data_IF_048037633147
#
_entry.id   IF_048037633147
#
_cell.length_a   1.000
_cell.length_b   1.000
_cell.length_c   1.000
_cell.angle_alpha   90.00
_cell.angle_beta   90.00
_cell.angle_gamma   90.00
#
_symmetry.space_group_name_H-M   'P 1'
#
loop_
_entity.id
_entity.type
_entity.pdbx_description
1 polymer ?
#
# COMPACT_ATOMS: atom_id res chain seq x y z
N UNK A 1 -14.81 -43.88 -51.61
CA UNK A 1 -16.38 -44.50 -51.04
C UNK A 1 -15.62 -44.11 -49.20
N UNK A 2 -15.97 -43.29 -48.52
CA UNK A 2 -17.26 -42.01 -48.45
C UNK A 2 -16.90 -41.01 -47.51
N UNK A 3 -15.92 -40.16 -48.03
CA UNK A 3 -17.34 -38.41 -47.32
C UNK A 3 -17.14 -38.08 -45.89
N UNK A 4 -16.41 -37.28 -46.07
CA UNK A 4 -16.88 -35.59 -45.26
C UNK A 4 -17.92 -35.53 -44.04
N UNK A 5 -17.58 -34.80 -43.03
CA UNK A 5 -18.26 -34.06 -42.51
C UNK A 5 -17.58 -33.31 -41.53
N UNK A 6 -17.15 -32.26 -42.06
CA UNK A 6 -17.20 -30.82 -41.31
C UNK A 6 -18.48 -29.78 -41.01
N UNK A 7 -18.79 -30.10 -39.65
CA UNK A 7 -19.68 -29.61 -39.29
C UNK A 7 -19.55 -28.95 -37.81
N UNK A 8 -19.54 -27.87 -37.13
CA UNK A 8 -19.57 -26.37 -37.60
C UNK A 8 -19.04 -25.29 -36.82
N UNK A 9 -18.74 -24.83 -37.33
CA UNK A 9 -18.13 -23.30 -36.92
C UNK A 9 -19.02 -22.40 -36.28
N UNK A 10 -19.38 -22.02 -35.13
CA UNK A 10 -20.17 -21.12 -35.15
C UNK A 10 -19.61 -19.71 -34.96
N UNK A 11 -19.56 -19.01 -36.15
CA UNK A 11 -19.47 -17.74 -36.61
C UNK A 11 -20.17 -16.62 -36.18
N UNK A 12 -20.03 -16.56 -34.58
CA UNK A 12 -20.96 -15.44 -33.75
C UNK A 12 -19.82 -13.82 -34.93
N UNK A 13 -20.70 -12.86 -35.32
CA UNK A 13 -19.62 -11.99 -35.43
C UNK A 13 -19.17 -11.00 -34.30
N UNK A 14 -18.13 -11.37 -34.20
CA UNK A 14 -17.65 -10.19 -33.00
C UNK A 14 -17.37 -8.67 -33.57
N UNK A 15 -18.51 -7.98 -33.29
CA UNK A 15 -18.68 -6.55 -33.45
C UNK A 15 -17.30 -6.05 -32.42
N UNK A 16 -16.15 -5.79 -33.59
CA UNK A 16 -15.05 -4.85 -33.40
C UNK A 16 -15.83 -3.41 -32.97
N UNK A 17 -15.95 -2.83 -31.42
CA UNK A 17 -16.47 -1.81 -31.28
C UNK A 17 -14.70 -1.16 -31.33
N UNK A 18 -14.62 -0.85 -32.31
CA UNK A 18 -13.65 0.25 -32.20
C UNK A 18 -14.26 1.64 -31.59
N UNK A 19 -14.13 1.72 -29.85
CA UNK A 19 -14.26 2.74 -29.58
C UNK A 19 -13.65 3.96 -29.85
N UNK A 20 -14.12 4.83 -30.14
CA UNK A 20 -13.00 6.55 -30.70
C UNK A 20 -12.61 6.32 -29.52
N UNK A 21 -11.06 7.23 -29.77
CA UNK A 21 -10.50 7.55 -28.71
C UNK A 21 -11.46 8.27 -27.80
N UNK A 22 -11.68 8.69 -26.67
CA UNK A 22 -12.33 9.51 -25.71
C UNK A 22 -11.51 10.85 -25.60
N UNK A 23 -11.83 11.42 -26.44
CA UNK A 23 -10.91 13.01 -25.88
C UNK A 23 -11.84 13.60 -24.83
N UNK A 24 -12.64 13.42 -24.47
CA UNK A 24 -13.01 13.51 -22.96
C UNK A 24 -12.58 12.79 -21.76
N UNK A 25 -11.65 11.93 -21.64
CA UNK A 25 -10.99 12.00 -20.48
C UNK A 25 -9.66 12.96 -20.47
N UNK A 26 -9.36 13.94 -21.04
CA UNK A 26 -8.45 14.66 -21.03
C UNK A 26 -8.99 16.28 -20.54
N UNK A 27 -10.09 16.07 -21.33
CA UNK A 27 -10.97 17.16 -21.06
C UNK A 27 -11.48 17.72 -19.45
N UNK A 28 -11.19 17.01 -18.82
CA UNK A 28 -11.68 17.33 -17.11
C UNK A 28 -10.46 17.76 -16.91
N UNK A 29 -9.29 17.47 -17.26
CA UNK A 29 -7.56 17.56 -16.99
C UNK A 29 -7.44 19.02 -16.96
N UNK A 30 -7.30 19.26 -18.19
CA UNK A 30 -7.25 20.60 -19.02
C UNK A 30 -7.94 21.42 -18.45
N UNK A 31 -9.28 21.14 -18.53
CA UNK A 31 -10.41 22.79 -17.63
C UNK A 31 -9.76 22.49 -15.90
N UNK A 32 -9.49 21.99 -15.25
CA UNK A 32 -9.30 22.13 -14.39
C UNK A 32 -7.71 22.94 -14.11
N UNK A 33 -6.40 22.61 -14.67
CA UNK A 33 -5.90 23.63 -15.06
C UNK A 33 -6.09 24.92 -15.36
N UNK A 34 -6.40 25.10 -16.58
CA UNK A 34 -6.70 25.87 -17.12
C UNK A 34 -7.53 26.70 -15.94
N UNK A 35 -8.38 26.82 -15.24
CA UNK A 35 -9.31 27.27 -14.34
C UNK A 35 -8.51 27.96 -13.01
N UNK A 36 -6.88 27.16 -12.92
CA UNK A 36 -6.61 27.42 -11.84
C UNK A 36 -5.56 28.29 -11.96
N UNK A 37 -4.82 28.54 -13.10
CA UNK A 37 -4.22 29.35 -14.03
C UNK A 37 -5.30 30.51 -14.11
N UNK A 38 -6.43 30.49 -14.59
CA UNK A 38 -7.24 31.76 -14.82
C UNK A 38 -7.56 32.71 -13.71
N UNK A 39 -7.68 31.82 -12.38
CA UNK A 39 -7.71 32.38 -10.69
C UNK A 39 -6.28 32.81 -10.75
N UNK A 40 -5.35 32.49 -10.50
CA UNK A 40 -4.12 33.12 -10.58
C UNK A 40 -3.88 34.51 -11.57
N UNK A 41 -4.21 34.39 -12.72
CA UNK A 41 -4.11 35.36 -13.50
C UNK A 41 -4.94 36.33 -13.12
N UNK A 42 -5.98 36.20 -12.66
CA UNK A 42 -7.25 37.55 -11.84
C UNK A 42 -6.35 37.64 -10.76
N UNK A 43 -5.94 36.90 -9.75
CA UNK A 43 -6.03 37.37 -8.92
C UNK A 43 -4.35 38.60 -8.65
N UNK A 44 -3.20 38.02 -9.79
CA UNK A 44 -2.37 38.94 -10.06
C UNK A 44 -2.96 40.35 -10.86
N UNK A 45 -4.00 40.22 -11.70
CA UNK A 45 -4.41 41.68 -12.12
C UNK A 45 -5.09 42.47 -11.36
N UNK A 46 -5.68 41.86 -10.38
CA UNK A 46 -6.40 42.06 -9.20
C UNK A 46 -5.20 43.40 -8.11
N UNK A 47 -4.59 42.53 -7.88
CA UNK A 47 -3.11 43.36 -7.20
C UNK A 47 -2.69 44.05 -8.06
N UNK A 48 -2.82 44.32 -9.12
CA UNK A 48 -2.20 45.17 -10.45
C UNK A 48 -2.56 46.89 -10.26
N UNK A 49 -4.34 46.18 -10.20
CA UNK A 49 -5.43 47.44 -10.50
C UNK A 49 -5.50 48.06 -8.94
N UNK A 50 -4.97 47.13 -8.05
CA UNK A 50 -4.83 47.93 -6.78
C UNK A 50 -3.91 48.82 -6.58
N UNK A 51 -2.58 48.22 -6.86
CA UNK A 51 -1.28 49.22 -7.16
C UNK A 51 -1.78 50.24 -7.74
N UNK A 52 -1.99 50.30 -9.16
CA UNK A 52 -2.39 51.35 -10.27
C UNK A 52 -3.46 52.25 -9.45
N UNK A 53 -4.46 52.15 -8.92
CA UNK A 53 -5.42 52.83 -8.10
C UNK A 53 -4.80 53.65 -7.33
N UNK A 54 -3.82 53.66 -6.57
CA UNK A 54 -2.95 53.76 -5.64
C UNK A 54 -1.89 55.38 -5.90
N UNK A 55 -1.58 55.23 -7.12
CA UNK A 55 -0.25 55.46 -7.93
C UNK A 55 -0.66 56.67 -9.52
N UNK A 56 -2.24 56.01 -9.97
CA UNK A 56 -2.15 56.79 -11.30
C UNK A 56 -3.72 56.83 -11.95
N UNK A 57 -4.71 55.67 -11.54
CA UNK A 57 -5.95 55.47 -11.93
C UNK A 57 -6.98 55.77 -10.61
N UNK A 58 -7.87 56.62 -11.39
CA UNK A 58 -8.98 57.19 -10.44
C UNK A 58 -9.48 55.75 -9.34
N UNK A 59 -9.36 56.08 -8.07
CA UNK A 59 -9.50 56.02 -6.98
C UNK A 59 -10.40 54.29 -7.39
N UNK A 60 -11.82 55.37 -6.89
CA UNK A 60 -12.97 54.56 -6.93
C UNK A 60 -13.34 53.14 -7.90
N UNK A 61 -13.17 53.40 -8.91
CA UNK A 61 -13.19 52.66 -10.71
C UNK A 61 -11.99 51.62 -10.78
N UNK A 62 -11.00 51.94 -9.75
CA UNK A 62 -9.92 50.85 -10.04
C UNK A 62 -9.95 50.14 -8.87
N UNK A 63 -10.20 50.62 -7.79
CA UNK A 63 -9.76 50.21 -6.17
C UNK A 63 -11.25 48.86 -5.73
N UNK A 64 -12.42 49.54 -6.63
CA UNK A 64 -13.28 48.42 -6.15
C UNK A 64 -13.43 47.29 -6.54
N UNK A 65 -13.35 47.24 -8.04
CA UNK A 65 -13.12 45.69 -9.20
C UNK A 65 -11.86 45.23 -8.49
N UNK A 66 -10.52 45.66 -8.24
CA UNK A 66 -9.33 45.17 -8.16
C UNK A 66 -9.71 44.07 -6.72
N UNK A 67 -10.32 45.32 -5.39
CA UNK A 67 -10.32 44.13 -4.42
C UNK A 67 -11.32 42.90 -4.22
N UNK A 68 -12.40 43.20 -5.44
CA UNK A 68 -13.31 42.39 -5.79
C UNK A 68 -12.84 41.29 -6.11
N UNK A 69 -11.92 41.18 -7.20
CA UNK A 69 -11.38 40.49 -7.94
C UNK A 69 -10.16 39.24 -7.34
N UNK A 70 -9.64 40.07 -6.42
CA UNK A 70 -8.39 39.51 -5.58
C UNK A 70 -9.26 38.81 -4.51
N UNK A 71 -10.49 38.89 -3.75
CA UNK A 71 -11.72 38.37 -2.72
C UNK A 71 -12.09 37.26 -3.13
N UNK A 72 -12.69 37.36 -4.79
CA UNK A 72 -13.24 36.36 -5.05
C UNK A 72 -11.68 35.42 -5.80
N UNK A 73 -10.94 35.70 -6.00
CA UNK A 73 -9.65 34.62 -6.99
C UNK A 73 -9.23 34.22 -5.11
N UNK A 74 -8.78 34.77 -4.33
CA UNK A 74 -8.14 34.16 -3.24
C UNK A 74 -9.08 33.40 -2.72
N UNK A 75 -10.49 33.71 -2.46
CA UNK A 75 -11.21 32.47 -1.98
C UNK A 75 -11.19 30.97 -2.22
N UNK A 76 -11.80 31.54 -4.42
CA UNK A 76 -11.43 30.44 -5.18
C UNK A 76 -10.36 29.36 -5.08
N UNK A 77 -9.34 30.21 -4.65
CA UNK A 77 -7.99 29.29 -5.07
C UNK A 77 -7.71 28.55 -3.55
N UNK A 78 -8.20 29.28 -2.10
CA UNK A 78 -8.19 28.96 -0.94
C UNK A 78 -8.80 27.49 -0.60
N UNK A 79 -10.31 27.77 -1.65
CA UNK A 79 -11.16 26.59 -1.71
C UNK A 79 -10.70 25.06 -2.49
N UNK A 80 -10.14 25.83 -3.53
CA UNK A 80 -9.76 24.35 -4.62
C UNK A 80 -8.28 24.19 -3.93
N UNK A 81 -7.31 25.05 -3.22
CA UNK A 81 -6.56 24.32 -2.66
C UNK A 81 -6.90 23.33 -1.44
N UNK A 82 -7.90 23.87 -0.61
CA UNK A 82 -8.77 23.05 0.47
C UNK A 82 -9.39 22.12 0.17
N UNK A 83 -9.89 21.96 -1.01
CA UNK A 83 -10.58 20.41 -1.82
C UNK A 83 -9.28 19.49 -2.53
N UNK A 84 -8.45 20.28 -3.32
CA UNK A 84 -7.31 19.31 -3.33
C UNK A 84 -6.44 18.92 -2.32
N UNK A 85 -6.09 19.52 -1.46
CA UNK A 85 -5.18 19.25 -0.15
C UNK A 85 -6.15 18.11 0.72
N UNK A 86 -7.54 18.43 0.88
CA UNK A 86 -8.55 17.37 1.14
C UNK A 86 -8.26 16.02 -0.03
N UNK A 87 -8.46 15.95 -1.51
CA UNK A 87 -8.29 15.50 -2.03
C UNK A 87 -7.03 14.38 -2.12
N UNK A 88 -5.60 15.18 -1.65
CA UNK A 88 -4.17 14.57 -1.40
C UNK A 88 -4.53 14.14 -0.29
N UNK A 89 -4.89 14.60 1.03
CA UNK A 89 -5.27 13.78 2.37
C UNK A 89 -5.81 12.24 1.31
N UNK A 90 -5.41 12.11 0.74
CA UNK A 90 -5.19 10.33 0.98
C UNK A 90 -5.25 9.70 2.28
N UNK A 91 -6.35 9.42 2.91
CA UNK A 91 -6.48 9.56 3.96
C UNK A 91 -5.34 9.37 5.16
N UNK A 92 -5.41 9.91 6.36
CA UNK A 92 -4.71 9.81 7.14
C UNK A 92 -5.24 8.66 8.07
N UNK A 93 -4.83 7.61 7.46
CA UNK A 93 -5.65 6.01 7.58
C UNK A 93 -5.59 5.98 9.50
N UNK A 94 -7.32 5.87 9.82
CA UNK A 94 -7.33 6.08 11.23
C UNK A 94 -6.17 5.74 12.05
N UNK A 95 -5.55 5.79 12.56
CA UNK A 95 -4.56 5.54 13.86
C UNK A 95 -3.38 5.62 13.53
N UNK A 96 -2.74 5.71 12.00
CA UNK A 96 -1.29 5.52 11.86
C UNK A 96 -0.58 6.24 12.48
N UNK A 97 -0.45 7.50 13.41
CA UNK A 97 0.08 8.17 13.84
C UNK A 97 0.08 7.34 15.59
N UNK A 98 -0.66 6.69 15.58
CA UNK A 98 -0.96 5.96 16.86
C UNK A 98 -0.08 4.90 16.90
N UNK A 99 -0.22 4.19 15.57
CA UNK A 99 0.78 2.85 15.18
C UNK A 99 2.34 3.29 15.53
N UNK A 100 2.94 4.11 15.13
CA UNK A 100 3.80 5.07 14.86
C UNK A 100 4.34 5.11 16.36
N UNK A 101 3.40 6.01 17.15
CA UNK A 101 4.10 6.17 18.76
C UNK A 101 4.22 4.76 19.42
N UNK A 102 3.16 4.07 19.18
CA UNK A 102 3.12 2.85 19.61
C UNK A 102 4.41 1.73 19.25
N UNK A 103 5.27 1.63 18.30
CA UNK A 103 6.14 1.13 17.53
C UNK A 103 7.42 1.53 17.98
N UNK A 104 7.59 3.31 18.37
CA UNK A 104 8.95 3.69 18.78
C UNK A 104 8.73 3.60 20.27
N UNK A 105 8.04 3.44 20.96
CA UNK A 105 7.78 3.56 22.43
C UNK A 105 8.15 1.60 22.62
N UNK A 106 7.45 1.01 21.85
CA UNK A 106 7.97 -0.32 21.54
C UNK A 106 9.37 -0.71 21.45
N UNK A 107 10.12 0.03 20.31
CA UNK A 107 11.36 -0.24 20.32
C UNK A 107 12.62 0.31 21.42
N UNK A 108 11.98 1.64 21.97
CA UNK A 108 12.68 1.98 23.14
C UNK A 108 12.51 0.85 24.46
N UNK A 109 11.36 0.20 24.38
CA UNK A 109 11.51 -0.87 25.52
C UNK A 109 12.38 -1.94 25.09
N UNK A 110 12.21 -2.69 23.89
CA UNK A 110 13.12 -3.43 23.29
C UNK A 110 14.60 -2.77 23.68
N UNK A 111 14.88 -2.19 23.02
CA UNK A 111 16.40 -1.48 22.96
C UNK A 111 16.78 -1.68 24.98
N UNK A 112 16.44 -0.89 25.58
CA UNK A 112 16.75 -0.75 26.97
C UNK A 112 16.73 -2.20 27.54
N UNK A 113 15.70 -3.04 27.85
CA UNK A 113 15.65 -4.21 27.54
C UNK A 113 16.94 -5.25 27.32
N UNK A 114 17.55 -4.77 26.26
CA UNK A 114 19.11 -4.93 25.72
C UNK A 114 20.08 -4.67 25.78
N UNK A 115 19.83 -3.51 26.62
CA UNK A 115 20.96 -2.05 27.55
C UNK A 115 21.22 -3.03 28.98
N UNK A 116 20.34 -3.52 29.78
CA UNK A 116 20.12 -4.28 30.87
C UNK A 116 20.62 -5.63 30.86
N UNK A 117 20.30 -6.13 29.68
CA UNK A 117 20.57 -7.87 29.90
C UNK A 117 20.88 -8.41 28.61
N UNK A 118 22.16 -7.80 27.86
CA UNK A 118 22.65 -7.79 26.30
C UNK A 118 23.02 -9.53 26.07
N UNK A 119 23.01 -10.46 27.02
CA UNK A 119 22.95 -12.15 26.59
C UNK A 119 21.54 -12.15 26.38
N UNK A 120 20.71 -11.75 26.86
CA UNK A 120 19.37 -11.86 26.52
C UNK A 120 18.33 -11.75 26.13
N UNK A 121 19.05 -10.11 26.03
CA UNK A 121 18.01 -9.67 24.66
C UNK A 121 19.51 -8.58 23.30
N UNK A 122 18.24 -8.63 22.64
CA UNK A 122 19.34 -7.66 21.33
C UNK A 122 19.29 -8.11 19.97
N UNK A 123 19.74 -7.22 19.34
CA UNK A 123 19.72 -7.66 18.15
C UNK A 123 20.48 -8.95 16.96
N UNK A 124 21.64 -9.45 18.24
CA UNK A 124 21.98 -10.51 17.93
C UNK A 124 22.02 -11.53 19.06
N UNK A 125 21.02 -11.40 19.95
CA UNK A 125 20.83 -12.76 20.53
C UNK A 125 19.66 -13.60 19.79
N UNK A 126 19.91 -14.77 19.71
CA UNK A 126 19.05 -15.89 18.77
C UNK A 126 18.93 -17.19 19.86
N UNK A 127 18.49 -18.14 19.11
CA UNK A 127 18.50 -19.87 19.52
C UNK A 127 19.10 -20.66 18.76
N UNK A 128 20.96 -19.79 18.30
CA UNK A 128 22.03 -20.77 17.85
C UNK A 128 22.04 -20.61 16.73
N UNK A 129 20.55 -20.73 15.97
CA UNK A 129 20.95 -20.66 14.35
C UNK A 129 21.39 -19.54 13.64
N UNK A 130 22.09 -19.49 12.09
CA UNK A 130 21.95 -18.66 11.51
C UNK A 130 20.62 -18.12 10.79
N UNK A 131 20.55 -16.76 11.01
CA UNK A 131 19.25 -16.11 10.83
C UNK A 131 17.97 -16.18 11.68
N UNK A 132 18.57 -16.54 12.84
CA UNK A 132 17.65 -16.29 13.97
C UNK A 132 17.47 -15.43 14.75
N UNK A 133 18.43 -14.38 14.58
CA UNK A 133 18.49 -13.24 15.35
C UNK A 133 18.23 -12.30 14.79
N UNK A 134 17.69 -11.10 15.23
CA UNK A 134 16.93 -10.04 14.32
C UNK A 134 17.95 -9.21 13.53
N UNK A 135 19.35 -9.36 13.55
CA UNK A 135 20.29 -8.67 12.86
C UNK A 135 20.82 -9.87 11.80
N UNK A 136 20.65 -10.81 11.83
CA UNK A 136 20.89 -11.54 11.00
C UNK A 136 19.77 -12.31 9.76
N UNK A 137 18.09 -12.12 10.42
CA UNK A 137 17.62 -12.01 9.48
C UNK A 137 17.41 -10.67 8.58
N UNK A 138 17.67 -9.35 9.04
CA UNK A 138 17.76 -8.25 7.77
C UNK A 138 19.19 -8.27 7.43
N UNK A 139 20.30 -8.67 7.97
CA UNK A 139 21.36 -8.99 6.49
C UNK A 139 20.99 -10.22 5.92
N UNK A 140 20.27 -11.44 6.09
CA UNK A 140 19.59 -12.93 5.31
C UNK A 140 18.58 -11.76 4.22
N UNK A 141 17.84 -10.90 4.34
CA UNK A 141 17.29 -10.32 3.66
C UNK A 141 17.30 -9.37 2.97
N UNK A 142 18.47 -8.55 3.08
CA UNK A 142 19.14 -7.97 2.11
C UNK A 142 20.07 -8.49 1.44
N UNK A 143 20.83 -9.78 1.82
CA UNK A 143 21.75 -9.55 0.56
C UNK A 143 21.03 -11.05 -0.20
N UNK A 144 19.78 -11.48 0.19
CA UNK A 144 19.31 -12.56 -1.23
C UNK A 144 17.75 -11.39 -1.39
N UNK A 145 18.05 -10.42 -1.78
CA UNK A 145 17.27 -9.53 -1.99
C UNK A 145 17.72 -8.77 -3.82
N UNK A 146 17.24 -10.10 -4.62
CA UNK A 146 17.52 -9.22 -5.96
C UNK A 146 16.85 -7.94 -6.79
N UNK A 147 16.02 -7.71 -5.63
CA UNK A 147 15.67 -6.05 -6.14
C UNK A 147 16.61 -4.80 -5.12
N UNK A 148 17.23 -4.54 -6.53
CA UNK A 148 18.21 -2.94 -5.76
C UNK A 148 17.41 -2.13 -5.41
N UNK A 149 15.75 -1.92 -5.86
CA UNK A 149 15.21 -0.95 -5.22
C UNK A 149 14.60 -1.44 -3.64
N UNK A 150 14.07 -2.76 -3.65
CA UNK A 150 13.70 -3.38 -2.60
C UNK A 150 15.08 -3.39 -1.72
N UNK A 151 15.90 -3.72 -1.80
CA UNK A 151 17.40 -3.70 -1.02
C UNK A 151 17.53 -2.50 -0.45
N UNK A 152 17.30 -1.01 -1.10
CA UNK A 152 17.94 0.01 -0.38
C UNK A 152 16.80 0.31 0.28
N UNK A 153 14.96 0.07 -0.16
CA UNK A 153 14.28 0.20 1.01
C UNK A 153 14.45 -0.38 2.05
N UNK A 154 14.72 -1.70 2.10
CA UNK A 154 15.11 -2.83 3.56
C UNK A 154 16.52 -1.89 4.18
N UNK A 155 17.01 -1.68 4.03
CA UNK A 155 18.42 -0.90 4.60
C UNK A 155 18.04 0.64 5.10
N UNK A 156 16.97 0.84 4.06
CA UNK A 156 16.55 2.48 5.13
C UNK A 156 15.46 2.21 6.03
N UNK A 157 14.78 1.53 6.08
CA UNK A 157 13.86 0.63 6.83
C UNK A 157 14.33 -0.67 8.14
N UNK A 158 15.83 -0.33 8.23
CA UNK A 158 16.32 -1.39 9.18
C UNK A 158 15.90 -1.71 10.63
N UNK A 159 15.55 -0.53 10.99
CA UNK A 159 14.69 -0.61 12.52
C UNK A 159 13.54 -1.35 12.64
N UNK A 160 12.93 -1.12 11.65
CA UNK A 160 11.69 -1.93 11.48
C UNK A 160 11.54 -3.53 10.84
N UNK A 161 12.50 -4.11 10.29
CA UNK A 161 13.03 -5.06 10.05
C UNK A 161 13.48 -5.97 11.36
N UNK A 162 14.67 -4.69 12.09
CA UNK A 162 14.70 -5.50 13.39
C UNK A 162 13.57 -5.54 14.50
N UNK A 163 12.80 -4.69 14.49
CA UNK A 163 11.38 -4.80 15.22
C UNK A 163 10.72 -5.98 14.75
N UNK A 164 10.28 -6.47 13.49
CA UNK A 164 9.73 -7.73 13.42
C UNK A 164 10.05 -8.68 13.92
N UNK A 165 12.07 -8.58 13.51
CA UNK A 165 12.67 -10.01 13.93
C UNK A 165 12.88 -10.21 15.23
N UNK A 166 12.73 -9.31 16.13
CA UNK A 166 13.03 -9.56 17.93
C UNK A 166 12.77 -10.49 18.22
N UNK A 167 13.84 -10.81 19.40
CA UNK A 167 13.88 -11.41 19.89
C UNK A 167 14.80 -11.63 21.07
N UNK A 168 14.42 -12.26 22.18
CA UNK A 168 13.28 -12.76 22.87
C UNK A 168 12.23 -11.50 23.31
N UNK A 169 11.00 -12.33 22.83
CA UNK A 169 9.80 -11.63 22.85
C UNK A 169 9.76 -10.87 24.29
N UNK A 170 9.62 -9.29 24.02
CA UNK A 170 9.42 -8.15 24.95
C UNK A 170 8.07 -7.34 24.93
N UNK A 171 7.31 -7.73 24.43
CA UNK A 171 5.71 -7.17 24.56
C UNK A 171 5.00 -7.75 25.59
N UNK A 172 5.01 -6.49 26.83
CA UNK A 172 4.22 -6.91 27.95
C UNK A 172 2.53 -7.35 27.50
N UNK A 173 1.94 -8.27 28.48
CA UNK A 173 0.40 -8.75 28.14
C UNK A 173 0.09 -9.58 27.32
N UNK A 174 1.17 -10.06 26.40
CA UNK A 174 0.71 -11.07 25.57
C UNK A 174 1.82 -12.10 25.23
N UNK A 175 0.68 -13.44 24.98
CA UNK A 175 2.04 -14.02 24.42
C UNK A 175 3.43 -14.01 23.76
N UNK A 176 4.24 -15.39 23.61
CA UNK A 176 5.24 -15.13 22.34
C UNK A 176 4.75 -14.82 21.28
N UNK A 177 3.79 -15.93 20.50
CA UNK A 177 3.16 -16.14 19.73
C UNK A 177 2.06 -14.81 19.25
N UNK A 178 1.34 -14.51 19.96
CA UNK A 178 1.04 -13.48 19.61
C UNK A 178 1.73 -12.20 19.66
N UNK A 179 2.53 -11.93 19.84
CA UNK A 179 3.38 -10.66 19.94
C UNK A 179 4.23 -11.47 18.86
N UNK A 180 4.95 -12.59 18.07
CA UNK A 180 5.03 -12.75 16.70
C UNK A 180 4.01 -12.42 15.43
N UNK A 181 3.08 -11.66 15.97
CA UNK A 181 1.89 -11.99 14.71
C UNK A 181 1.71 -10.59 14.99
N UNK A 182 1.84 -9.76 15.88
CA UNK A 182 1.51 -8.28 15.97
C UNK A 182 2.49 -7.76 15.23
N UNK A 183 3.80 -7.77 15.57
CA UNK A 183 4.86 -7.71 15.14
C UNK A 183 5.13 -7.86 13.46
N UNK A 184 4.44 -8.96 13.01
CA UNK A 184 4.86 -9.43 11.58
C UNK A 184 3.81 -8.04 10.72
N UNK A 185 2.31 -8.33 11.31
CA UNK A 185 1.27 -7.50 10.99
C UNK A 185 1.71 -5.66 10.71
N UNK A 186 2.19 -5.07 12.08
CA UNK A 186 2.90 -3.75 12.29
C UNK A 186 3.92 -3.60 10.82
N UNK A 187 5.06 -4.45 10.64
CA UNK A 187 6.39 -4.13 9.86
C UNK A 187 5.24 -4.76 9.02
N UNK A 188 4.87 -5.75 8.28
CA UNK A 188 4.71 -5.72 7.13
C UNK A 188 3.96 -4.17 6.58
N UNK A 189 2.70 -3.92 7.12
CA UNK A 189 2.23 -2.65 6.72
C UNK A 189 3.23 -1.71 6.77
N UNK A 190 3.52 -1.17 7.59
CA UNK A 190 4.92 -0.01 7.55
C UNK A 190 5.86 -0.79 6.23
N UNK A 191 5.97 -1.25 5.65
CA UNK A 191 6.85 -1.92 4.90
C UNK A 191 6.16 -1.74 3.03
N UNK A 192 5.04 -2.40 3.47
CA UNK A 192 4.13 -2.58 2.38
C UNK A 192 3.93 -0.55 1.84
N UNK A 193 3.31 0.22 3.28
CA UNK A 193 3.31 1.77 2.99
C UNK A 193 5.00 2.31 2.73
N UNK A 194 6.22 2.02 2.94
CA UNK A 194 7.61 2.27 2.60
C UNK A 194 7.46 1.87 0.84
N UNK A 195 7.00 1.14 0.41
CA UNK A 195 7.09 0.75 -1.03
C UNK A 195 6.19 1.88 -1.76
N UNK A 196 5.41 2.48 -1.53
CA UNK A 196 4.11 3.47 -2.17
C UNK A 196 4.86 4.54 -3.10
N UNK A 197 5.88 5.56 -1.85
CA UNK A 197 7.07 6.39 -2.44
C UNK A 197 8.05 5.71 -3.86
N UNK A 198 8.07 4.10 -3.75
CA UNK A 198 9.49 3.42 -4.39
C UNK A 198 8.40 2.82 -5.90
N UNK A 199 7.19 2.67 -5.54
CA UNK A 199 5.84 1.76 -6.65
C UNK A 199 5.95 1.71 -7.84
N UNK A 200 7.10 3.07 -9.03
CA UNK A 200 7.30 3.00 -9.97
C UNK A 200 8.09 2.89 -10.56
N UNK A 201 9.27 2.72 -9.42
CA UNK A 201 10.82 1.88 -9.80
C UNK A 201 10.51 0.38 -9.69
N UNK A 202 9.79 0.01 -8.52
CA UNK A 202 9.47 -1.33 -8.37
C UNK A 202 8.82 -2.23 -9.44
N UNK A 203 7.48 -1.55 -9.91
CA UNK A 203 6.80 -2.05 -11.33
C UNK A 203 7.65 -1.98 -12.68
N UNK A 204 8.78 -0.66 -12.49
CA UNK A 204 10.07 -1.20 -13.86
C UNK A 204 10.67 -2.41 -13.56
N UNK A 205 11.56 -2.37 -12.51
CA UNK A 205 11.80 -4.02 -12.43
C UNK A 205 11.28 -4.91 -12.13
N UNK A 206 10.46 -4.68 -11.80
CA UNK A 206 9.24 -6.17 -11.76
C UNK A 206 9.10 -6.41 -13.52
N UNK A 207 8.32 -5.29 -14.44
CA UNK A 207 8.16 -5.14 -15.77
C UNK A 207 9.86 -6.33 -16.45
N UNK A 208 10.71 -5.93 -16.19
CA UNK A 208 11.58 -5.75 -17.31
C UNK A 208 12.26 -7.31 -17.22
N UNK A 209 11.80 -8.17 -16.00
CA UNK A 209 11.60 -9.46 -16.20
C UNK A 209 10.53 -10.47 -16.10
N UNK A 210 9.04 -10.25 -16.99
CA UNK A 210 8.25 -10.51 -17.22
C UNK A 210 8.23 -10.67 -18.68
N UNK A 211 8.32 -11.93 -19.29
CA UNK A 211 8.51 -12.11 -20.86
C UNK A 211 7.33 -11.64 -21.84
N UNK A 212 6.04 -11.49 -20.93
CA UNK A 212 4.99 -11.22 -21.67
C UNK A 212 4.28 -9.76 -21.40
N UNK A 213 3.98 -8.81 -22.79
CA UNK A 213 4.18 -7.42 -23.04
C UNK A 213 3.15 -6.85 -21.98
N UNK A 214 3.35 -6.03 -21.35
CA UNK A 214 1.86 -5.64 -20.43
C UNK A 214 1.38 -4.61 -20.96
N UNK A 215 -0.33 -4.23 -20.73
CA UNK A 215 -0.88 -3.56 -21.49
C UNK A 215 -0.65 -2.34 -21.90
N UNK A 216 -1.41 -1.85 -22.94
CA UNK A 216 -0.35 -0.63 -23.39
C UNK A 216 -1.04 0.68 -22.59
N UNK A 217 -0.19 1.28 -22.43
CA UNK A 217 -1.17 2.89 -21.39
C UNK A 217 -2.14 2.60 -20.06
N UNK A 218 -1.39 1.40 -19.47
CA UNK A 218 -1.90 1.15 -18.27
C UNK A 218 -1.63 2.34 -17.13
N UNK A 219 -2.54 2.30 -16.30
CA UNK A 219 -2.30 3.24 -14.98
C UNK A 219 -1.49 2.22 -14.23
N UNK A 220 -0.79 2.83 -13.07
CA UNK A 220 0.07 2.17 -12.10
C UNK A 220 -0.24 1.03 -11.35
N UNK A 221 -1.92 1.24 -11.15
CA UNK A 221 -2.40 0.04 -10.49
C UNK A 221 -2.41 -1.00 -11.68
N UNK A 222 -2.76 -0.81 -12.80
CA UNK A 222 -3.36 -1.92 -14.03
C UNK A 222 -1.47 -2.79 -13.48
N UNK A 223 -0.53 -1.69 -14.12
CA UNK A 223 0.74 -2.30 -14.23
C UNK A 223 1.19 -2.98 -12.85
N UNK A 224 0.91 -2.62 -11.82
CA UNK A 224 0.95 -3.67 -10.69
C UNK A 224 0.48 -4.73 -10.52
N UNK A 225 -0.70 -4.41 -11.19
CA UNK A 225 -1.87 -5.90 -11.51
C UNK A 225 -1.21 -7.11 -11.97
N UNK A 226 -0.72 -6.50 -13.46
CA UNK A 226 -0.07 -6.87 -14.09
C UNK A 226 1.20 -7.97 -13.62
N UNK A 227 2.02 -7.01 -13.04
CA UNK A 227 2.89 -7.34 -11.98
C UNK A 227 3.25 -8.75 -11.10
N UNK A 228 1.95 -8.70 -10.67
CA UNK A 228 1.04 -9.43 -9.65
C UNK A 228 0.51 -10.60 -10.51
N UNK A 229 -0.04 -10.61 -11.62
CA UNK A 229 -0.49 -11.61 -12.17
C UNK A 229 1.09 -12.60 -12.67
N UNK A 230 1.89 -11.82 -13.65
CA UNK A 230 3.10 -12.58 -13.85
C UNK A 230 4.49 -12.45 -13.62
N UNK A 231 5.03 -12.10 -12.98
CA UNK A 231 6.08 -12.45 -12.37
C UNK A 231 6.15 -13.68 -11.39
N UNK A 232 7.14 -14.33 -11.77
CA UNK A 232 7.41 -15.55 -10.84
C UNK A 232 6.85 -15.50 -9.13
N UNK A 233 6.77 -16.44 -8.94
CA UNK A 233 6.61 -16.86 -7.32
C UNK A 233 7.09 -16.11 -6.17
N UNK A 234 8.91 -16.74 -7.06
CA UNK A 234 10.07 -16.40 -5.78
C UNK A 234 10.52 -14.61 -6.37
N UNK A 235 9.86 -14.00 -6.93
CA UNK A 235 10.09 -12.80 -7.69
C UNK A 235 10.23 -11.37 -6.65
N UNK A 236 11.92 -11.29 -6.35
CA UNK A 236 11.86 -10.22 -5.66
C UNK A 236 11.68 -9.13 -5.41
N UNK A 237 11.27 -8.07 -6.63
CA UNK A 237 10.89 -6.60 -6.92
C UNK A 237 9.25 -6.70 -5.96
N UNK A 238 8.42 -7.48 -6.47
CA UNK A 238 7.19 -7.55 -5.39
C UNK A 238 6.95 -8.32 -4.29
N UNK A 239 8.03 -8.86 -3.37
CA UNK A 239 8.12 -9.52 -2.32
C UNK A 239 7.43 -8.52 -1.02
N UNK A 240 7.62 -7.38 -0.57
CA UNK A 240 7.20 -6.91 0.07
C UNK A 240 5.57 -6.59 0.12
N UNK A 241 5.08 -6.35 -1.07
CA UNK A 241 3.49 -6.03 -1.64
C UNK A 241 3.13 -7.43 -1.56
N UNK A 242 3.61 -8.50 -2.04
CA UNK A 242 2.59 -10.18 -1.91
C UNK A 242 2.89 -10.76 -0.76
N UNK A 243 4.50 -10.83 -0.17
CA UNK A 243 4.76 -11.56 0.92
C UNK A 243 4.23 -11.00 2.16
N UNK A 244 4.22 -9.49 1.91
CA UNK A 244 3.94 -9.02 3.10
C UNK A 244 1.87 -8.85 3.19
N UNK A 245 1.60 -8.93 2.11
CA UNK A 245 -0.14 -9.24 2.28
C UNK A 245 -0.65 -10.44 2.94
N UNK A 246 0.84 -11.43 2.44
CA UNK A 246 0.03 -12.88 3.33
C UNK A 246 0.57 -12.95 4.81
N UNK A 247 1.43 -11.83 4.76
CA UNK A 247 1.68 -12.64 6.25
C UNK A 247 0.83 -11.78 7.29
N UNK A 248 0.38 -10.37 6.76
CA UNK A 248 -0.39 -9.54 7.37
C UNK A 248 -1.48 -10.30 7.96
N UNK A 249 -2.66 -11.05 6.28
CA UNK A 249 -3.14 -11.61 6.10
C UNK A 249 -3.74 -12.65 7.49
N UNK A 250 -2.28 -13.85 7.14
CA UNK A 250 -1.84 -15.07 8.24
C UNK A 250 -1.96 -14.48 9.78
N UNK A 251 -1.06 -13.80 9.84
CA UNK A 251 -0.46 -13.16 11.01
C UNK A 251 -2.01 -12.79 11.81
N UNK A 252 -2.97 -11.85 11.41
CA UNK A 252 -3.85 -10.92 11.67
C UNK A 252 -4.87 -12.36 12.11
N UNK A 253 -5.02 -12.78 11.16
CA UNK A 253 -6.52 -14.03 11.44
C UNK A 253 -6.05 -15.21 12.31
N UNK A 254 -4.52 -15.24 12.64
CA UNK A 254 -4.19 -16.26 14.06
C UNK A 254 -4.90 -15.56 15.23
N UNK A 255 -3.95 -14.08 15.15
CA UNK A 255 -4.43 -13.54 16.17
C UNK A 255 -5.30 -13.27 16.91
N UNK A 256 -6.24 -12.87 15.78
CA UNK A 256 -7.90 -12.80 15.67
C UNK A 256 -9.08 -13.92 16.55
N UNK A 257 -8.44 -15.71 15.98
CA UNK A 257 -8.67 -16.19 16.52
C UNK A 257 -8.07 -16.59 18.17
N UNK A 258 -7.15 -16.75 18.65
CA UNK A 258 -6.53 -17.23 19.81
C UNK A 258 -6.54 -15.98 20.45
N UNK A 259 -7.26 -14.87 20.46
CA UNK A 259 -7.40 -13.79 21.25
C UNK A 259 -9.15 -12.86 21.47
N UNK A 260 -9.42 -12.55 22.45
CA UNK A 260 -10.70 -12.38 22.68
C UNK A 260 -11.06 -11.18 22.01
N UNK A 261 -12.24 -10.82 21.57
CA UNK A 261 -12.10 -9.55 20.60
C UNK A 261 -12.44 -8.38 21.45
N UNK A 262 -12.31 -8.13 22.42
CA UNK A 262 -12.42 -7.00 23.33
C UNK A 262 -10.79 -6.47 23.39
N UNK A 263 -9.87 -6.80 22.98
CA UNK A 263 -8.38 -6.71 23.05
C UNK A 263 -8.05 -5.90 21.67
N UNK A 264 -8.92 -6.22 20.89
CA UNK A 264 -8.63 -5.50 19.16
C UNK A 264 -9.17 -4.14 19.65
N UNK A 265 -10.09 -4.03 20.32
CA UNK A 265 -11.09 -2.45 20.64
C UNK A 265 -10.98 -1.66 21.80
N UNK A 266 -9.60 -2.34 22.74
CA UNK A 266 -9.28 -1.71 23.97
C UNK A 266 -8.00 -0.77 23.71
N UNK A 267 -7.91 0.94 23.53
CA UNK A 267 -6.79 1.48 23.13
C UNK A 267 -5.62 0.92 24.42
N UNK A 268 -4.34 0.94 24.20
CA UNK A 268 -3.51 0.66 24.84
C UNK A 268 -2.92 -1.02 24.69
N UNK A 269 -3.95 -2.01 24.46
CA UNK A 269 -3.73 -3.29 24.24
C UNK A 269 -2.68 -3.65 22.53
N UNK A 270 -2.20 -4.30 22.96
CA UNK A 270 -1.04 -4.52 21.67
C UNK A 270 -1.65 -5.18 20.30
N UNK A 271 -2.62 -5.84 20.59
CA UNK A 271 -3.57 -5.68 19.83
C UNK A 271 -4.59 -5.25 18.96
N UNK A 272 -4.73 -4.13 19.73
CA UNK A 272 -5.44 -2.68 18.86
C UNK A 272 -4.62 -2.29 17.93
N UNK A 273 -3.47 -2.10 18.32
CA UNK A 273 -2.61 -1.43 17.59
C UNK A 273 -2.22 -2.25 16.06
N UNK A 274 -2.36 -3.82 16.37
CA UNK A 274 -2.27 -4.92 15.37
C UNK A 274 -3.80 -4.35 14.52
N UNK A 275 -4.99 -4.62 14.92
CA UNK A 275 -6.09 -3.91 14.42
C UNK A 275 -5.74 -2.88 13.48
N UNK A 276 -5.69 -2.01 14.01
CA UNK A 276 -5.02 -0.97 13.56
C UNK A 276 -3.99 -1.03 11.91
N UNK A 277 -3.36 -1.59 12.39
CA UNK A 277 -2.17 -1.87 11.14
C UNK A 277 -3.20 -2.45 10.08
N UNK A 278 -3.49 -3.35 10.25
CA UNK A 278 -4.16 -4.56 9.71
C UNK A 278 -5.30 -4.00 8.64
N UNK A 279 -6.42 -2.96 9.64
CA UNK A 279 -7.28 -2.37 8.31
C UNK A 279 -6.48 -1.41 7.66
N UNK A 280 -5.46 -0.25 7.93
CA UNK A 280 -4.94 0.62 7.37
C UNK A 280 -4.19 -0.11 6.15
N UNK A 281 -3.68 -1.43 6.33
CA UNK A 281 -3.12 -2.25 5.45
C UNK A 281 -4.20 -2.57 4.25
N UNK A 282 -5.21 -3.13 4.74
CA UNK A 282 -6.45 -3.61 3.58
C UNK A 282 -6.95 -2.11 2.49
N UNK A 283 -6.80 -0.98 3.42
CA UNK A 283 -7.33 0.42 2.87
C UNK A 283 -5.95 0.63 1.82
N UNK A 284 -5.00 0.37 2.24
CA UNK A 284 -3.90 0.75 1.35
C UNK A 284 -3.59 0.05 0.26
N UNK A 285 -3.50 -1.06 0.19
CA UNK A 285 -3.52 -2.30 -0.31
C UNK A 285 -4.87 -1.71 -1.84
N UNK A 286 -6.27 -1.75 -1.25
CA UNK A 286 -7.34 -1.01 -2.14
C UNK A 286 -6.96 0.15 -2.99
N UNK A 287 -6.20 1.11 -2.43
CA UNK A 287 -5.48 1.85 -2.85
C UNK A 287 -4.78 2.00 -3.69
N UNK A 288 -3.57 0.85 -3.91
CA UNK A 288 -2.12 0.72 -4.36
C UNK A 288 -2.61 -0.30 -5.66
N UNK A 289 -2.95 -1.63 -5.82
CA UNK A 289 -3.79 -2.25 -6.61
C UNK A 289 -5.38 -2.23 -7.26
N UNK A 290 -5.35 -2.86 -8.41
CA UNK A 290 -6.99 -2.46 -9.05
C UNK A 290 -7.26 -4.01 -8.99
N UNK A 291 -8.15 -3.91 -7.62
CA UNK A 291 -8.86 -5.31 -6.99
C UNK A 291 -9.99 -5.91 -7.83
N UNK A 292 -10.31 -5.05 -9.12
CA UNK A 292 -11.68 -5.57 -9.59
C UNK A 292 -10.90 -6.65 -10.95
N UNK A 293 -9.67 -6.11 -11.43
CA UNK A 293 -9.06 -6.71 -12.29
C UNK A 293 -7.69 -7.81 -11.37
N UNK A 294 -7.83 -7.82 -10.30
CA UNK A 294 -6.98 -8.57 -9.68
C UNK A 294 -7.70 -10.53 -9.66
N UNK A 295 -9.61 -9.36 -9.00
CA UNK A 295 -9.95 -11.01 -8.88
C UNK A 295 -11.00 -11.32 -10.24
N UNK A 296 -10.89 -10.75 -11.22
CA UNK A 296 -11.08 -11.17 -12.70
C UNK A 296 -10.14 -11.91 -13.25
N UNK A 297 -8.90 -11.80 -12.82
CA UNK A 297 -8.19 -12.69 -13.65
C UNK A 297 -7.75 -13.54 -12.71
N UNK A 298 -7.94 -13.88 -10.78
CA UNK A 298 -7.92 -14.87 -10.39
C UNK A 298 -9.20 -16.11 -10.74
N UNK A 299 -10.73 -15.30 -11.46
CA UNK A 299 -11.78 -16.52 -11.19
C UNK A 299 -11.41 -16.94 -12.61
N UNK A 300 -10.95 -16.31 -13.65
CA UNK A 300 -10.26 -16.90 -15.13
C UNK A 300 -9.04 -17.42 -15.18
N UNK A 301 -8.47 -17.54 -13.93
CA UNK A 301 -6.89 -18.28 -13.89
C UNK A 301 -6.38 -17.84 -14.89
N UNK A 302 -6.14 -16.15 -15.49
CA UNK A 302 -5.42 -15.31 -16.28
C UNK A 302 -4.02 -15.01 -15.27
N UNK A 303 -3.07 -15.90 -14.86
CA UNK A 303 -2.18 -15.48 -14.25
C UNK A 303 -1.30 -16.41 -14.74
N UNK A 304 0.31 -16.85 -14.38
CA UNK A 304 1.47 -17.56 -14.23
C UNK A 304 0.97 -18.29 -13.56
N UNK A 305 1.53 -19.59 -14.26
CA UNK A 305 0.83 -20.84 -12.91
C UNK A 305 1.85 -20.80 -11.90
N UNK A 306 1.60 -21.13 -10.58
CA UNK A 306 2.13 -20.68 -9.18
C UNK A 306 1.73 -19.38 -8.69
N UNK A 307 1.17 -18.64 -8.99
CA UNK A 307 0.92 -17.20 -8.65
C UNK A 307 -0.38 -17.29 -7.90
N UNK A 308 -1.31 -18.43 -7.19
CA UNK A 308 -2.13 -18.71 -6.78
C UNK A 308 -1.61 -18.60 -5.18
N UNK A 309 -0.48 -18.21 -4.97
CA UNK A 309 0.17 -18.38 -3.42
C UNK A 309 0.30 -16.67 -3.64
N UNK A 310 0.18 -15.98 -4.61
CA UNK A 310 0.68 -14.77 -4.24
C UNK A 310 -1.46 -13.92 -4.09
N UNK A 311 -1.79 -14.17 -5.29
CA UNK A 311 -2.77 -13.45 -5.41
C UNK A 311 -4.07 -13.69 -4.16
N UNK A 312 -4.15 -15.19 -4.28
CA UNK A 312 -5.42 -15.64 -2.93
C UNK A 312 -5.19 -14.66 -1.61
N UNK A 313 -3.83 -14.58 -1.43
CA UNK A 313 -3.75 -13.80 -0.25
C UNK A 313 -4.11 -12.49 -0.08
N UNK A 314 -3.45 -11.48 -0.99
CA UNK A 314 -4.24 -10.15 -1.41
C UNK A 314 -5.60 -9.99 -1.44
N UNK A 315 -6.50 -10.83 -2.14
CA UNK A 315 -7.97 -10.82 -2.32
C UNK A 315 -8.17 -11.10 -1.02
N UNK A 316 -7.88 -12.00 -0.25
CA UNK A 316 -8.44 -12.52 0.98
C UNK A 316 -8.06 -10.90 2.40
N UNK A 317 -6.81 -10.45 1.84
CA UNK A 317 -6.69 -9.55 2.96
C UNK A 317 -7.30 -8.41 2.63
N UNK A 318 -7.37 -7.72 1.19
CA UNK A 318 -8.33 -6.74 0.85
C UNK A 318 -10.19 -6.98 0.94
N UNK A 319 -10.62 -8.30 1.32
CA UNK A 319 -12.12 -8.56 1.73
C UNK A 319 -12.60 -7.61 1.95
N UNK A 320 -12.17 -7.55 3.63
CA UNK A 320 -13.24 -6.76 4.62
C UNK A 320 -11.99 -6.37 5.42
N UNK A 321 -11.95 -5.28 6.36
CA UNK A 321 -11.46 -4.50 7.62
C UNK A 321 -11.64 -5.12 8.80
N UNK A 322 -11.65 -5.21 9.74
CA UNK A 322 -12.02 -5.55 11.26
C UNK A 322 -13.04 -4.37 11.44
N UNK A 323 -13.89 -4.21 12.06
CA UNK A 323 -14.98 -3.60 12.32
C UNK A 323 -15.43 -3.83 13.63
N UNK A 324 -15.40 -5.39 13.97
CA UNK A 324 -16.07 -6.11 15.30
C UNK A 324 -15.97 -7.66 14.98
N UNK A 325 -17.44 -8.11 15.49
CA UNK A 325 -17.38 -9.50 15.44
C UNK A 325 -17.22 -10.01 13.91
N UNK A 326 -17.92 -9.64 13.28
CA UNK A 326 -17.74 -10.03 11.76
C UNK A 326 -16.94 -10.91 10.88
N UNK A 327 -15.97 -9.91 11.53
CA UNK A 327 -13.97 -10.55 10.77
C UNK A 327 -13.70 -11.94 10.66
N UNK A 328 -14.31 -13.07 11.31
CA UNK A 328 -13.88 -14.10 11.84
C UNK A 328 -14.82 -15.22 10.68
N UNK A 329 -15.82 -14.16 10.66
CA UNK A 329 -17.44 -15.51 9.88
C UNK A 329 -17.07 -14.75 8.59
N UNK A 330 -16.46 -13.84 8.11
CA UNK A 330 -15.92 -13.35 6.64
C UNK A 330 -14.89 -14.03 5.91
N UNK A 331 -13.98 -14.55 6.88
CA UNK A 331 -12.68 -15.79 7.06
C UNK A 331 -13.03 -17.16 7.11
N UNK A 332 -14.23 -17.28 7.12
CA UNK A 332 -14.56 -18.64 7.47
C UNK A 332 -14.13 -19.99 6.65
N UNK A 333 -12.98 -20.86 7.00
CA UNK A 333 -12.79 -21.90 6.27
C UNK A 333 -11.56 -20.97 5.47
N UNK A 334 -11.17 -19.76 5.30
CA UNK A 334 -9.60 -19.44 4.24
C UNK A 334 -8.98 -20.16 4.71
N UNK A 335 -8.32 -21.11 3.79
CA UNK A 335 -6.71 -21.48 4.31
C UNK A 335 -5.95 -20.82 3.20
N UNK A 336 -5.05 -20.03 3.36
CA UNK A 336 -3.75 -19.67 2.70
C UNK A 336 -2.99 -20.90 3.39
N UNK A 337 -1.82 -20.87 2.43
CA UNK A 337 -0.78 -21.54 2.14
C UNK A 337 0.34 -21.17 3.56
N UNK A 338 0.53 -21.65 4.38
CA UNK A 338 1.45 -21.25 5.43
C UNK A 338 2.91 -21.12 4.85
N UNK A 339 4.02 -19.91 5.65
CA UNK A 339 5.03 -19.62 5.60
C UNK A 339 6.01 -20.74 4.37
N UNK A 340 6.49 -20.28 3.17
CA UNK A 340 7.74 -21.11 2.79
C UNK A 340 8.89 -20.89 3.00
N UNK A 341 9.72 -22.16 3.20
CA UNK A 341 10.81 -21.67 4.30
C UNK A 341 11.85 -20.51 2.80
N UNK A 342 11.42 -20.33 1.67
CA UNK A 342 12.09 -19.58 0.64
C UNK A 342 11.56 -18.24 0.53
N UNK A 343 10.44 -17.79 1.19
CA UNK A 343 10.23 -16.75 1.32
C UNK A 343 10.98 -15.39 1.98
N UNK A 344 11.67 -14.69 1.38
CA UNK A 344 12.31 -13.66 1.76
C UNK A 344 11.97 -12.75 3.06
N UNK A 345 10.86 -12.83 3.69
CA UNK A 345 10.37 -12.16 4.60
C UNK A 345 10.11 -13.56 5.95
N UNK A 346 10.62 -14.56 5.28
CA UNK A 346 10.73 -15.80 6.47
C UNK A 346 12.20 -16.10 6.85
N UNK A 347 13.52 -15.70 6.09
CA UNK A 347 14.40 -15.39 6.38
C UNK A 347 14.74 -15.01 7.55
#
# INVERSE_FOLDING_TARGET
>A
MTENNIKNVSTAPSKVLTQPVDKESLTPRYIKLTVLVIALLLLLGGIALIALSVTTLPLIPALIPGIILVVISSIFLVSKLYVTCKSLEIAVVKGDREIDKWVQNQRNIDLRKAEEDPEHFGENVGDGRVGHTAGGRFELMVSQCESRVLEKLYRENKDLILFKGWVPKTIDGIDRESESHIRNVISCYKLIKACKSKLPEIIKEAQSRIQILPPKKASQKELLCFCIQWSGYRFGPLSAIRTGSRVVMNAYLELRKNNPPELFFTPGHPCYYARLAFNNCVELCRNLIDIQQLQQAYDSQDYSANNNHNIKPILALVKTTDDGAGFLSQHQGLKLDGRSGCDLFWA
#
